data_IF_206514945081
#
_entry.id   IF_206514945081
#
_cell.length_a   1.000
_cell.length_b   1.000
_cell.length_c   1.000
_cell.angle_alpha   90.00
_cell.angle_beta   90.00
_cell.angle_gamma   90.00
#
_symmetry.space_group_name_H-M   'P 1'
#
loop_
_entity.id
_entity.type
_entity.pdbx_description
1 polymer ?
#
# COMPACT_ATOMS: atom_id res chain seq x y z
N UNK A 1 14.53 -35.68 23.34
CA UNK A 1 14.49 -34.28 21.79
C UNK A 1 13.55 -33.81 21.94
N UNK A 2 13.73 -32.29 22.12
CA UNK A 2 12.66 -31.20 21.45
C UNK A 2 12.70 -31.00 20.38
N UNK A 3 11.43 -30.67 19.54
CA UNK A 3 11.32 -30.33 18.20
C UNK A 3 11.38 -29.23 18.04
N UNK A 4 12.26 -28.27 17.84
CA UNK A 4 12.50 -26.61 17.71
C UNK A 4 11.42 -25.88 16.68
N UNK A 5 10.66 -25.57 17.02
CA UNK A 5 9.12 -25.03 16.33
C UNK A 5 9.92 -23.74 15.68
N UNK A 6 10.51 -24.31 14.40
CA UNK A 6 10.79 -23.30 13.43
C UNK A 6 10.01 -21.96 12.87
N UNK A 7 8.32 -21.61 13.34
CA UNK A 7 7.23 -21.43 12.57
C UNK A 7 7.54 -19.69 13.32
N UNK A 8 7.99 -19.25 14.33
CA UNK A 8 7.82 -18.50 15.18
C UNK A 8 8.07 -16.92 14.25
N UNK A 9 8.29 -16.98 13.03
CA UNK A 9 9.21 -15.94 12.37
C UNK A 9 8.40 -15.72 11.18
N UNK A 10 7.36 -16.37 10.46
CA UNK A 10 6.71 -15.85 9.27
C UNK A 10 5.56 -14.40 9.82
N UNK A 11 5.92 -13.08 9.20
CA UNK A 11 5.14 -12.22 8.93
C UNK A 11 3.81 -13.00 8.85
N UNK A 12 3.02 -12.78 9.87
CA UNK A 12 1.56 -13.29 9.25
C UNK A 12 1.12 -12.24 8.30
N UNK A 13 0.58 -12.74 7.71
CA UNK A 13 -0.07 -11.77 6.29
C UNK A 13 -1.37 -11.51 6.61
N UNK A 14 -1.58 -10.91 6.99
CA UNK A 14 -2.65 -10.14 7.45
C UNK A 14 -3.70 -9.91 6.08
N UNK A 15 -4.78 -10.45 5.91
CA UNK A 15 -5.46 -10.72 4.83
C UNK A 15 -6.67 -9.16 4.81
N UNK A 16 -6.19 -8.67 4.03
CA UNK A 16 -6.96 -7.03 4.14
C UNK A 16 -8.43 -7.57 3.09
N UNK A 17 -9.49 -7.22 3.67
CA UNK A 17 -10.75 -6.86 2.99
C UNK A 17 -11.00 -5.93 2.45
N UNK A 18 -11.35 -6.24 1.23
CA UNK A 18 -11.91 -5.76 -0.16
C UNK A 18 -12.21 -4.40 0.07
N UNK A 19 -13.22 -4.35 1.05
CA UNK A 19 -13.74 -2.63 1.20
C UNK A 19 -12.80 -2.02 2.71
N UNK A 20 -12.31 -2.62 3.17
CA UNK A 20 -11.62 -1.91 3.95
C UNK A 20 -9.98 -1.17 2.91
N UNK A 21 -10.14 -2.25 2.44
CA UNK A 21 -8.72 -1.66 1.25
C UNK A 21 -9.09 -0.99 0.15
N UNK A 22 -10.19 -0.66 -0.12
CA UNK A 22 -10.97 0.51 -0.88
C UNK A 22 -11.10 1.84 -0.36
N UNK A 23 -11.53 1.87 0.82
CA UNK A 23 -11.33 2.67 2.11
C UNK A 23 -10.02 2.90 2.02
N UNK A 24 -8.61 2.06 2.02
CA UNK A 24 -7.47 2.60 2.11
C UNK A 24 -7.33 3.36 1.07
N UNK A 25 -7.59 3.11 0.02
CA UNK A 25 -7.40 3.73 -1.11
C UNK A 25 -8.29 5.42 -1.34
N UNK A 26 -9.34 5.14 -1.31
CA UNK A 26 -9.70 6.79 -1.31
C UNK A 26 -9.54 7.48 -0.07
N UNK A 27 -9.42 7.16 1.13
CA UNK A 27 -8.85 8.05 2.24
C UNK A 27 -7.20 8.52 1.69
N UNK A 28 -6.81 7.60 0.81
CA UNK A 28 -5.38 8.20 0.80
C UNK A 28 -5.40 8.95 -0.36
N UNK A 29 -6.02 8.51 -1.46
CA UNK A 29 -6.33 9.76 -2.82
C UNK A 29 -7.11 10.72 -1.65
N UNK A 30 -7.70 11.11 -0.74
CA UNK A 30 -8.18 12.40 -0.38
C UNK A 30 -6.94 12.90 0.20
N UNK A 31 -6.18 12.40 1.18
CA UNK A 31 -5.04 12.81 1.57
C UNK A 31 -4.13 12.89 1.02
N UNK A 32 -3.97 13.10 -0.37
CA UNK A 32 -2.78 13.55 -1.33
C UNK A 32 -2.41 13.83 -1.37
N UNK A 33 -2.49 15.56 -1.52
CA UNK A 33 -1.72 16.92 -0.88
C UNK A 33 -1.15 17.02 0.34
N UNK A 34 -1.82 16.59 0.93
CA UNK A 34 -1.12 16.48 2.83
C UNK A 34 -0.03 15.42 2.37
N UNK A 35 -0.35 14.20 2.33
CA UNK A 35 1.24 13.47 1.92
C UNK A 35 2.15 14.14 1.05
N UNK A 36 1.98 14.81 0.06
CA UNK A 36 2.74 15.95 -0.72
C UNK A 36 3.98 16.99 0.17
N UNK A 37 2.92 16.79 1.24
CA UNK A 37 3.18 18.58 1.83
C UNK A 37 4.13 18.05 3.18
N UNK A 38 3.47 17.01 3.84
CA UNK A 38 3.91 16.56 4.80
C UNK A 38 5.25 15.97 5.04
N UNK A 39 6.20 16.23 5.60
CA UNK A 39 7.40 15.70 6.15
C UNK A 39 7.32 14.17 5.99
N UNK A 40 7.89 13.36 5.75
CA UNK A 40 8.13 11.77 6.03
C UNK A 40 8.21 11.20 7.54
N UNK A 41 8.41 12.06 8.31
CA UNK A 41 8.46 11.81 9.73
C UNK A 41 7.06 11.82 10.43
N UNK A 42 5.89 12.95 10.25
CA UNK A 42 4.90 13.18 10.68
C UNK A 42 4.34 12.87 9.30
N UNK A 43 3.96 12.03 8.45
CA UNK A 43 3.32 11.25 7.75
C UNK A 43 2.58 10.25 8.51
N UNK A 44 2.88 10.18 9.87
CA UNK A 44 2.89 8.66 10.52
C UNK A 44 1.26 9.39 11.41
N UNK A 45 1.05 10.28 11.47
CA UNK A 45 0.05 11.10 12.01
C UNK A 45 -1.27 10.85 10.54
N UNK A 46 -1.20 10.96 9.70
CA UNK A 46 -2.03 10.77 8.21
C UNK A 46 -2.59 9.31 8.60
N UNK A 47 -1.53 8.60 8.15
CA UNK A 47 -1.54 7.22 8.11
C UNK A 47 -2.26 6.74 9.63
N UNK A 48 -1.97 7.25 10.58
CA UNK A 48 -2.89 7.28 12.02
C UNK A 48 -4.52 7.87 11.86
N UNK A 49 -4.64 8.93 11.19
CA UNK A 49 -6.02 9.02 10.84
C UNK A 49 -7.01 8.31 9.78
N UNK A 50 -6.13 7.89 8.55
CA UNK A 50 -6.37 6.49 7.60
C UNK A 50 -6.82 5.65 8.34
N UNK A 51 -6.27 4.80 9.64
CA UNK A 51 -6.29 3.37 10.38
C UNK A 51 -7.55 3.72 11.05
N UNK A 52 -7.91 5.01 11.81
CA UNK A 52 -9.19 5.31 12.19
C UNK A 52 -10.27 5.55 11.79
N UNK A 53 -10.06 5.89 10.65
CA UNK A 53 -11.45 5.94 9.33
C UNK A 53 -11.68 4.15 9.24
N UNK A 54 -10.84 3.56 8.92
CA UNK A 54 -11.16 2.26 8.73
C UNK A 54 -12.07 1.31 9.90
N UNK A 55 -10.96 1.55 10.43
CA UNK A 55 -11.39 1.70 11.90
C UNK A 55 -13.30 1.41 12.35
N UNK A 56 -13.57 2.41 12.09
CA UNK A 56 -14.37 3.40 12.34
C UNK A 56 -15.75 2.82 11.58
N UNK A 57 -15.67 2.54 10.39
CA UNK A 57 -16.74 2.18 9.04
C UNK A 57 -16.64 0.30 8.85
N UNK A 58 -15.15 -0.44 9.45
CA UNK A 58 -15.23 -1.90 8.93
C UNK A 58 -14.73 -2.33 10.65
N UNK A 59 -15.32 -4.12 10.10
CA UNK A 59 -14.98 -4.74 11.46
C UNK A 59 -13.54 -4.74 11.83
N UNK A 60 -12.87 -4.46 10.26
CA UNK A 60 -11.40 -5.33 10.50
C UNK A 60 -10.30 -3.22 11.02
N UNK A 61 -9.59 -4.02 11.70
CA UNK A 61 -8.77 -3.09 12.62
C UNK A 61 -7.37 -2.65 12.50
N UNK A 62 -7.18 -2.18 11.60
CA UNK A 62 -5.48 -1.91 10.82
C UNK A 62 -5.26 -0.87 11.69
N UNK A 63 -4.03 -0.90 12.13
CA UNK A 63 -3.07 -0.23 12.47
C UNK A 63 -2.16 0.59 11.47
N UNK A 64 -1.61 1.90 12.25
CA UNK A 64 -1.20 2.87 11.13
C UNK A 64 -0.16 2.39 10.06
N UNK A 65 0.19 1.31 10.61
CA UNK A 65 2.20 0.35 10.15
C UNK A 65 1.05 -0.19 8.91
N UNK A 66 0.78 -1.08 9.25
CA UNK A 66 -0.43 -1.84 8.54
C UNK A 66 -1.08 -0.94 7.26
N UNK A 67 -1.69 0.03 7.50
CA UNK A 67 -1.88 1.04 6.16
C UNK A 67 -1.15 1.10 5.43
N UNK A 68 -0.38 1.62 5.81
CA UNK A 68 1.18 2.21 5.07
C UNK A 68 1.85 0.99 4.58
N UNK A 69 1.68 -0.39 5.11
CA UNK A 69 2.56 -1.44 4.40
C UNK A 69 1.52 -1.94 3.36
N UNK A 70 0.10 -2.15 3.73
CA UNK A 70 -0.36 -2.51 2.27
C UNK A 70 -0.68 -1.18 1.15
N UNK A 71 -0.92 0.09 1.90
CA UNK A 71 -0.72 1.13 0.50
C UNK A 71 0.96 0.82 -0.02
N UNK A 72 1.52 0.62 0.19
CA UNK A 72 3.11 -0.18 -0.28
C UNK A 72 2.97 -1.16 -1.13
N UNK A 73 2.31 -2.30 -0.91
CA UNK A 73 1.64 -2.95 -1.70
C UNK A 73 1.02 -3.00 -2.81
N UNK A 74 -0.05 -2.29 -2.39
CA UNK A 74 -0.91 -1.63 -3.85
C UNK A 74 -0.16 -1.42 -5.08
N UNK A 75 0.83 -0.38 -4.21
CA UNK A 75 1.76 0.39 -5.62
C UNK A 75 2.42 -0.37 -6.00
N UNK A 76 3.04 -1.25 -5.62
CA UNK A 76 3.70 -2.68 -5.82
C UNK A 76 3.25 -3.64 -6.71
N UNK A 77 1.97 -3.97 -6.27
CA UNK A 77 1.39 -4.64 -7.10
C UNK A 77 0.80 -4.22 -8.25
N UNK A 78 0.64 -2.48 -8.19
CA UNK A 78 0.13 -2.18 -9.79
C UNK A 78 1.03 -2.00 -10.52
N UNK A 79 2.17 -1.25 -9.87
CA UNK A 79 3.45 -0.97 -11.40
C UNK A 79 4.13 -2.74 -11.35
N UNK A 80 3.82 -3.59 -11.01
CA UNK A 80 4.22 -5.17 -11.36
C UNK A 80 3.26 -5.17 -12.60
N UNK A 81 1.87 -5.41 -12.21
CA UNK A 81 1.04 -5.55 -13.50
C UNK A 81 1.28 -4.43 -14.56
N UNK A 82 1.72 -3.29 -14.50
CA UNK A 82 2.07 -2.58 -15.91
C UNK A 82 3.35 -3.12 -16.53
N UNK A 83 4.27 -3.21 -15.45
CA UNK A 83 5.91 -3.84 -16.23
C UNK A 83 5.04 -4.98 -16.98
N UNK A 84 3.88 -6.20 -16.68
CA UNK A 84 3.89 -7.31 -16.57
C UNK A 84 2.95 -7.01 -18.51
N UNK A 85 2.09 -6.03 -18.23
CA UNK A 85 2.19 -5.31 -19.57
C UNK A 85 2.19 -4.71 -20.98
N UNK A 86 3.08 -4.28 -20.04
CA UNK A 86 4.11 -3.47 -21.21
C UNK A 86 5.61 -4.41 -21.37
N UNK A 87 5.38 -5.35 -21.14
CA UNK A 87 6.33 -6.69 -21.70
C UNK A 87 7.58 -6.23 -21.35
N UNK A 88 7.90 -5.14 -20.40
CA UNK A 88 8.67 -4.89 -19.35
C UNK A 88 10.25 -4.95 -19.84
N UNK A 89 10.33 -3.58 -20.71
CA UNK A 89 11.29 -3.62 -22.19
C UNK A 89 12.60 -3.23 -20.93
N UNK A 90 12.49 -2.76 -20.09
CA UNK A 90 13.43 -2.55 -18.74
C UNK A 90 13.80 -3.77 -18.08
N UNK A 91 13.49 -4.64 -17.98
CA UNK A 91 13.85 -5.85 -17.06
C UNK A 91 13.90 -5.87 -15.94
N UNK A 92 13.21 -5.03 -15.33
CA UNK A 92 12.52 -5.06 -13.88
C UNK A 92 12.39 -6.45 -13.05
N UNK A 93 12.45 -6.53 -11.67
CA UNK A 93 12.04 -7.93 -11.42
C UNK A 93 10.60 -7.90 -11.57
N UNK A 94 9.87 -8.79 -11.60
CA UNK A 94 8.40 -8.87 -11.71
C UNK A 94 8.17 -10.16 -11.09
N UNK A 95 6.65 -10.19 -10.31
CA UNK A 95 6.44 -11.49 -9.55
C UNK A 95 4.63 -11.74 -10.41
N UNK A 96 4.48 -12.52 -9.56
CA UNK A 96 2.75 -13.17 -9.90
C UNK A 96 1.67 -12.45 -9.15
N UNK A 97 0.93 -11.54 -9.47
CA UNK A 97 0.04 -10.70 -9.46
C UNK A 97 -1.19 -11.55 -8.42
N UNK A 98 -1.18 -11.11 -7.57
CA UNK A 98 -2.36 -11.22 -6.23
C UNK A 98 -3.72 -10.71 -6.64
N UNK A 99 -5.19 -11.60 -6.75
CA UNK A 99 -5.75 -11.23 -6.72
C UNK A 99 -6.49 -9.90 -6.40
N UNK A 100 -6.02 -9.04 -5.39
CA UNK A 100 -6.34 -7.77 -4.62
C UNK A 100 -5.13 -6.97 -6.07
N UNK A 101 -4.02 -7.35 -6.22
CA UNK A 101 -3.75 -6.29 -6.87
C UNK A 101 -4.59 -6.38 -8.67
N UNK A 102 -4.91 -7.03 -9.11
CA UNK A 102 -5.68 -7.11 -10.16
C UNK A 102 -7.15 -6.25 -9.84
N UNK A 103 -7.65 -6.54 -8.60
CA UNK A 103 -8.99 -5.88 -8.38
C UNK A 103 -9.16 -4.62 -7.92
N UNK A 104 -7.45 -3.87 -7.51
CA UNK A 104 -7.54 -2.76 -7.60
C UNK A 104 -6.47 -1.95 -8.25
N UNK A 105 -6.29 -2.95 -9.73
CA UNK A 105 -5.67 -1.94 -10.71
C UNK A 105 -6.27 -0.65 -10.92
N UNK A 106 -7.14 -0.79 -11.53
CA UNK A 106 -8.19 0.18 -12.04
C UNK A 106 -7.90 1.33 -11.20
N UNK A 107 -8.70 1.33 -9.50
CA UNK A 107 -8.51 2.06 -8.38
C UNK A 107 -7.13 2.77 -8.47
N UNK A 108 -6.12 2.47 -9.01
CA UNK A 108 -4.35 3.27 -9.03
C UNK A 108 -4.50 3.61 -10.47
N UNK A 109 -5.27 3.52 -11.09
CA UNK A 109 -4.38 3.86 -12.55
C UNK A 109 -4.83 5.41 -12.96
N UNK A 110 -5.17 6.16 -12.50
CA UNK A 110 -5.17 7.78 -12.49
C UNK A 110 -3.99 8.25 -11.84
N UNK A 111 -3.06 6.88 -11.40
CA UNK A 111 -1.37 7.26 -10.57
C UNK A 111 -1.36 8.26 -9.69
N UNK A 112 -2.30 9.33 -8.76
CA UNK A 112 -2.65 10.32 -8.33
C UNK A 112 -1.42 10.59 -7.12
N UNK A 113 -0.66 8.97 -6.90
CA UNK A 113 0.47 8.63 -6.04
C UNK A 113 1.52 9.33 -6.50
N UNK A 114 1.97 9.17 -7.71
CA UNK A 114 3.11 9.34 -8.36
C UNK A 114 3.54 10.34 -8.12
N UNK A 115 2.93 11.52 -8.04
CA UNK A 115 3.60 12.99 -7.00
C UNK A 115 4.31 13.11 -6.55
N UNK A 116 4.54 11.95 -5.42
CA UNK A 116 5.66 12.13 -4.28
C UNK A 116 6.72 11.82 -4.72
N UNK A 117 7.67 13.60 -4.51
CA UNK A 117 8.34 13.69 -4.82
C UNK A 117 9.45 14.04 -6.10
N UNK A 118 9.06 15.59 -6.71
CA UNK A 118 10.10 15.49 -7.63
C UNK A 118 10.97 17.03 -7.00
N UNK A 119 10.84 17.25 -5.20
CA UNK A 119 11.39 18.68 -5.28
C UNK A 119 12.06 18.27 -3.99
N UNK A 120 13.29 17.01 -4.38
CA UNK A 120 14.18 16.66 -3.01
C UNK A 120 15.68 16.24 -4.10
N UNK A 121 16.07 16.47 -5.08
CA UNK A 121 16.97 16.33 -5.63
C UNK A 121 17.67 17.78 -6.34
N UNK A 122 17.26 18.74 -5.43
CA UNK A 122 18.19 20.04 -5.36
C UNK A 122 18.01 20.79 -4.13
N UNK A 123 18.74 20.62 -2.98
CA UNK A 123 19.12 21.66 -2.37
C UNK A 123 19.79 20.61 -1.09
#
# INVERSE_FOLDING_TARGET
MAALNLNANLPVYIQWPDDAALTLIQRRRAYQPLFTTTRLHNQNQLWRGIARDIRNNHIFRPTRKQCREKWNALKSGYENLERLINRNPEGYPTHTPTLHDERFHQELSDEFWRVERKYLLFN
#
